data_IF_756169413280
#
_entry.id   IF_756169413280
#
_cell.length_a   1.000
_cell.length_b   1.000
_cell.length_c   1.000
_cell.angle_alpha   90.00
_cell.angle_beta   90.00
_cell.angle_gamma   90.00
#
_symmetry.space_group_name_H-M   'P 1'
#
loop_
_entity.id
_entity.type
_entity.pdbx_description
1 polymer ?
#
# COMPACT_ATOMS: atom_id res chain seq x y z
N UNK A 1 -0.56 -12.13 4.81
CA UNK A 1 -2.27 -11.68 5.15
C UNK A 1 -2.12 -10.70 6.52
N UNK A 2 -1.92 -11.01 7.55
CA UNK A 2 -2.65 -9.68 8.44
C UNK A 2 -1.50 -8.46 8.26
N UNK A 3 -0.41 -8.61 8.85
CA UNK A 3 0.65 -7.46 8.30
C UNK A 3 0.19 -6.76 7.12
N UNK A 4 -0.19 -7.27 6.03
CA UNK A 4 -0.68 -6.43 4.65
C UNK A 4 -1.52 -5.78 4.85
N UNK A 5 -2.41 -6.65 5.95
CA UNK A 5 -3.93 -5.87 6.34
C UNK A 5 -3.74 -4.80 7.08
N UNK A 6 -2.78 -4.70 8.04
CA UNK A 6 -2.74 -3.54 9.36
C UNK A 6 -2.15 -2.61 8.43
N UNK A 7 -0.96 -3.00 7.47
CA UNK A 7 -0.27 -1.62 6.14
C UNK A 7 -1.08 -1.07 5.25
N UNK A 8 -2.15 -2.06 4.86
CA UNK A 8 -3.50 -1.47 4.15
C UNK A 8 -4.06 -1.07 4.92
N UNK A 9 -4.84 -1.27 6.03
CA UNK A 9 -5.80 -0.32 7.00
C UNK A 9 -5.24 0.78 7.04
N UNK A 10 -4.19 0.89 7.48
CA UNK A 10 -3.25 2.72 7.86
C UNK A 10 -3.01 3.90 7.05
N UNK A 11 -3.21 2.90 5.81
CA UNK A 11 -3.19 3.60 4.19
C UNK A 11 -4.40 4.12 4.14
N UNK A 12 -5.28 3.15 4.01
CA UNK A 12 -6.94 3.61 3.77
C UNK A 12 -7.46 4.51 5.08
N UNK A 13 -6.99 4.78 6.09
CA UNK A 13 -7.18 5.43 7.54
C UNK A 13 -6.35 6.83 7.19
N UNK A 14 -5.28 6.60 6.97
CA UNK A 14 -4.39 8.13 6.81
C UNK A 14 -5.13 8.87 5.23
N UNK A 15 -5.63 7.66 4.29
CA UNK A 15 -6.25 8.59 3.34
C UNK A 15 -7.74 9.15 3.42
N UNK A 16 -9.03 8.28 4.30
CA UNK A 16 -10.03 8.99 4.28
C UNK A 16 -10.14 10.07 5.90
N UNK A 17 -8.33 10.56 6.09
CA UNK A 17 -8.77 11.04 7.29
C UNK A 17 -9.33 10.76 8.75
N UNK A 18 -9.47 9.40 8.89
CA UNK A 18 -8.96 8.68 10.02
C UNK A 18 -7.95 9.01 11.34
N UNK A 19 -6.62 8.59 10.33
CA UNK A 19 -5.54 8.98 11.22
C UNK A 19 -5.05 10.32 11.19
N UNK A 20 -4.92 10.63 12.50
CA UNK A 20 -4.11 12.41 13.13
C UNK A 20 -2.96 12.60 11.54
N UNK A 21 -3.23 14.00 11.10
CA UNK A 21 -2.66 14.62 10.43
C UNK A 21 -0.88 14.56 10.53
N UNK A 22 -0.53 14.30 11.65
CA UNK A 22 0.29 14.26 12.25
C UNK A 22 1.08 12.84 12.41
N UNK A 23 0.39 11.92 12.48
CA UNK A 23 0.69 10.41 12.08
C UNK A 23 0.71 10.50 10.37
N UNK A 24 2.66 9.82 10.12
CA UNK A 24 2.87 10.19 8.99
C UNK A 24 3.95 8.98 8.64
N UNK A 25 4.40 7.97 9.32
CA UNK A 25 5.11 7.12 9.49
C UNK A 25 4.64 6.17 10.15
N UNK A 26 4.82 4.77 9.96
CA UNK A 26 4.89 3.36 10.77
C UNK A 26 5.89 2.45 10.59
N UNK A 27 6.73 2.14 11.48
CA UNK A 27 7.38 1.22 11.48
C UNK A 27 7.43 0.10 12.43
N UNK A 28 7.55 -1.24 11.31
CA UNK A 28 7.50 -2.36 11.73
C UNK A 28 9.23 -3.27 11.75
N UNK A 29 9.36 -3.01 13.31
CA UNK A 29 11.04 -3.85 13.01
C UNK A 29 10.72 -5.63 13.34
N UNK A 30 11.22 -6.33 12.78
CA UNK A 30 10.92 -7.56 12.23
C UNK A 30 11.69 -8.73 11.83
N UNK A 31 11.77 -9.58 11.74
CA UNK A 31 12.91 -10.63 11.11
C UNK A 31 12.81 -11.04 9.19
N UNK A 32 13.80 -11.29 8.83
CA UNK A 32 13.81 -11.98 7.55
C UNK A 32 12.81 -12.46 6.81
N UNK A 33 12.26 -13.65 7.35
CA UNK A 33 10.91 -14.06 6.98
C UNK A 33 9.55 -13.16 7.16
N UNK A 34 9.96 -12.10 8.06
CA UNK A 34 8.47 -11.68 7.78
C UNK A 34 9.09 -10.38 6.40
N UNK A 35 9.42 -9.88 5.99
CA UNK A 35 9.77 -9.38 4.70
C UNK A 35 9.70 -10.78 3.27
N UNK A 36 10.46 -11.78 3.58
CA UNK A 36 9.60 -12.59 2.76
C UNK A 36 8.09 -13.09 2.74
N UNK A 37 7.69 -13.07 3.59
CA UNK A 37 6.23 -13.17 3.66
C UNK A 37 5.52 -12.36 2.95
N UNK A 38 5.81 -10.91 3.42
CA UNK A 38 5.02 -9.88 2.90
C UNK A 38 5.40 -9.73 1.04
N UNK A 39 6.82 -9.91 0.82
CA UNK A 39 7.16 -10.07 -0.44
C UNK A 39 6.15 -10.88 -1.40
N UNK A 40 5.54 -12.07 -0.75
CA UNK A 40 5.03 -13.37 -1.15
C UNK A 40 3.98 -13.16 -1.76
N UNK A 41 3.06 -12.59 -0.68
CA UNK A 41 1.72 -11.78 -0.29
C UNK A 41 1.93 -10.85 -1.49
N UNK A 42 2.38 -9.99 -1.70
CA UNK A 42 2.75 -9.10 -2.77
C UNK A 42 2.53 -9.66 -4.13
N UNK A 43 2.42 -10.94 -4.39
CA UNK A 43 2.63 -11.89 -5.68
C UNK A 43 4.11 -11.78 -6.03
N UNK A 44 5.23 -11.17 -5.84
CA UNK A 44 6.51 -11.74 -6.01
C UNK A 44 6.92 -12.95 -6.17
N UNK A 45 7.73 -13.40 -7.04
CA UNK A 45 8.01 -15.20 -7.17
C UNK A 45 8.98 -15.47 -7.05
N UNK A 46 9.79 -14.62 -7.24
CA UNK A 46 11.62 -14.65 -7.06
C UNK A 46 12.14 -15.12 -5.79
N UNK A 47 12.99 -15.82 -5.71
CA UNK A 47 14.11 -15.50 -4.57
C UNK A 47 14.44 -14.57 -3.87
N UNK A 48 14.06 -14.16 -2.66
CA UNK A 48 14.42 -13.23 -1.96
C UNK A 48 15.08 -13.91 -0.44
N UNK A 49 16.36 -13.10 -0.58
CA UNK A 49 17.09 -13.76 0.70
C UNK A 49 17.32 -12.22 1.36
N UNK A 50 16.63 -12.09 2.33
CA UNK A 50 17.21 -10.30 3.02
C UNK A 50 18.04 -10.61 3.87
N UNK A 51 18.96 -9.88 3.27
CA UNK A 51 20.57 -9.43 4.25
C UNK A 51 19.71 -8.44 5.71
N UNK A 52 21.31 -8.36 6.62
CA UNK A 52 21.14 -8.05 7.61
C UNK A 52 20.38 -6.11 7.12
N UNK A 53 19.64 -5.52 8.18
CA UNK A 53 19.12 -4.59 7.60
C UNK A 53 18.32 -4.03 6.50
N UNK A 54 18.07 -4.81 5.65
CA UNK A 54 16.80 -5.46 4.40
C UNK A 54 15.72 -4.78 5.36
N UNK A 55 15.06 -3.95 4.55
CA UNK A 55 13.37 -3.20 5.07
C UNK A 55 12.80 -2.74 3.42
N UNK A 56 11.57 -3.12 3.53
CA UNK A 56 10.76 -2.98 2.70
C UNK A 56 9.56 -1.36 3.02
N UNK A 57 9.31 -0.50 2.29
CA UNK A 57 9.04 0.60 2.25
C UNK A 57 7.19 0.85 1.60
N UNK A 58 6.48 0.96 2.06
CA UNK A 58 5.68 1.21 0.83
C UNK A 58 5.00 2.75 1.63
N UNK A 59 5.40 3.72 0.63
CA UNK A 59 4.88 5.54 0.38
C UNK A 59 3.89 5.51 -0.02
N UNK A 60 3.09 5.90 0.57
CA UNK A 60 1.51 6.32 0.21
C UNK A 60 2.03 7.81 -1.06
N UNK A 61 1.45 8.38 -1.88
CA UNK A 61 1.69 9.53 -2.31
C UNK A 61 0.53 10.51 -2.74
N UNK A 62 -0.02 11.63 -2.43
CA UNK A 62 -1.13 12.42 -3.21
C UNK A 62 -0.64 12.96 -4.24
N UNK A 63 -1.12 12.71 -5.35
CA UNK A 63 -0.55 13.19 -6.96
C UNK A 63 -2.11 14.13 -7.18
N UNK A 64 -2.00 15.07 -7.98
CA UNK A 64 -2.74 16.32 -8.79
C UNK A 64 -2.77 15.42 -9.49
N UNK A 65 -4.45 15.33 -10.41
CA UNK A 65 -4.13 14.89 -11.90
C UNK A 65 -4.29 16.48 -12.50
N UNK A 66 -3.33 16.20 -13.59
CA UNK A 66 -2.93 17.47 -14.39
C UNK A 66 -3.62 17.04 -15.78
N UNK A 67 -3.91 15.36 -15.64
CA UNK A 67 -4.56 15.25 -17.44
C UNK A 67 -6.07 15.06 -16.69
N UNK A 68 -6.93 16.34 -16.32
CA UNK A 68 -8.38 16.07 -16.35
C UNK A 68 -8.79 15.67 -17.60
N UNK A 69 -8.94 13.97 -17.07
CA UNK A 69 -10.51 13.95 -18.03
C UNK A 69 -11.26 15.16 -17.58
N UNK A 70 -12.01 16.13 -18.28
CA UNK A 70 -12.58 16.63 -17.60
C UNK A 70 -13.95 16.40 -17.95
N UNK A 71 -14.74 16.11 -16.69
CA UNK A 71 -15.90 16.06 -16.35
C UNK A 71 -16.38 17.40 -16.56
N UNK A 72 -16.12 17.54 -18.40
CA UNK A 72 -17.58 19.30 -18.02
C UNK A 72 -18.84 19.26 -17.90
N UNK A 73 -18.57 19.28 -16.71
CA UNK A 73 -19.90 20.17 -15.88
C UNK A 73 -19.71 21.67 -15.84
N UNK A 74 -20.82 22.16 -17.07
CA UNK A 74 -20.86 23.63 -16.59
C UNK A 74 -21.99 23.84 -15.32
N UNK A 75 -22.26 24.86 -14.77
CA UNK A 75 -23.12 25.23 -14.03
C UNK A 75 -23.95 26.29 -14.31
N UNK A 76 -24.99 26.68 -13.99
CA UNK A 76 -26.19 27.41 -14.13
C UNK A 76 -26.00 28.53 -14.74
N UNK A 77 -24.53 29.12 -14.68
CA UNK A 77 -23.91 30.49 -15.09
C UNK A 77 -23.08 30.03 -16.02
N UNK A 78 -22.68 29.57 -16.91
CA UNK A 78 -21.56 28.90 -18.21
C UNK A 78 -20.47 28.98 -17.38
N UNK A 79 -19.98 28.84 -15.74
CA UNK A 79 -18.51 28.80 -15.64
C UNK A 79 -17.92 27.88 -15.44
N UNK A 80 -17.01 27.23 -15.99
CA UNK A 80 -16.48 25.98 -16.55
C UNK A 80 -15.73 25.49 -14.74
N UNK A 81 -16.37 24.41 -13.73
CA UNK A 81 -16.06 24.03 -12.78
C UNK A 81 -14.83 22.92 -13.73
N UNK A 82 -13.12 23.45 -13.40
CA UNK A 82 -12.26 22.66 -13.02
C UNK A 82 -12.02 21.77 -11.62
N UNK A 83 -12.65 20.82 -11.87
CA UNK A 83 -12.93 19.88 -10.71
C UNK A 83 -11.17 19.37 -10.69
N UNK A 84 -10.22 19.53 -9.76
CA UNK A 84 -9.37 19.21 -9.56
C UNK A 84 -9.05 17.98 -8.73
N UNK A 85 -9.17 16.57 -9.78
CA UNK A 85 -9.48 15.24 -8.85
C UNK A 85 -7.78 14.87 -8.52
N UNK A 86 -7.61 14.87 -6.96
CA UNK A 86 -6.19 14.45 -6.04
C UNK A 86 -6.56 12.87 -5.93
N UNK A 87 -5.78 11.98 -6.26
CA UNK A 87 -5.49 10.71 -5.95
C UNK A 87 -4.08 10.03 -5.21
N UNK A 88 -4.26 9.25 -4.72
CA UNK A 88 -3.46 8.36 -3.97
C UNK A 88 -2.62 6.92 -4.61
N UNK A 89 -1.69 7.37 -5.19
CA UNK A 89 -0.56 6.78 -5.32
C UNK A 89 0.25 5.55 -3.92
N UNK A 90 0.78 4.15 -4.65
CA UNK A 90 1.41 3.93 -3.83
C UNK A 90 2.80 3.41 -4.26
N UNK A 91 3.73 3.62 -3.90
CA UNK A 91 5.07 3.36 -4.30
C UNK A 91 5.81 2.11 -3.34
N UNK A 92 6.50 1.26 -3.98
CA UNK A 92 6.78 0.32 -3.27
C UNK A 92 8.38 -0.41 -3.24
N UNK A 93 9.06 0.31 -2.44
CA UNK A 93 10.83 0.07 -2.43
C UNK A 93 11.06 -0.94 -1.40
N UNK A 94 12.86 -0.87 -2.02
CA UNK A 94 13.09 -2.18 -1.08
C UNK A 94 15.10 -1.92 -0.87
N UNK A 95 15.37 -1.72 0.68
CA UNK A 95 16.34 -1.94 0.60
C UNK A 95 16.93 -3.48 1.30
N UNK A 96 18.25 -3.36 0.28
CA UNK A 96 18.70 -5.16 0.59
C UNK A 96 19.26 -5.11 2.01
N UNK A 97 20.09 -4.20 2.38
CA UNK A 97 21.17 -4.42 3.10
C UNK A 97 21.14 -2.82 3.85
N UNK A 98 22.30 -3.11 5.03
CA UNK A 98 22.53 -1.56 5.69
C UNK A 98 23.36 -0.65 4.59
N UNK A 99 23.81 -1.58 3.40
CA UNK A 99 25.29 -0.42 2.61
C UNK A 99 24.29 -0.15 1.44
N UNK A 100 23.12 -0.46 0.90
CA UNK A 100 22.24 0.14 -0.06
C UNK A 100 21.71 1.58 0.53
N UNK A 101 22.13 2.48 0.08
CA UNK A 101 21.57 4.39 0.26
C UNK A 101 20.68 4.65 -0.86
N UNK A 102 20.20 3.59 -1.66
CA UNK A 102 19.04 4.05 -3.10
C UNK A 102 18.02 3.37 -2.78
N UNK A 103 16.77 3.15 -2.22
CA UNK A 103 15.90 1.90 -2.49
C UNK A 103 15.53 1.72 -3.52
N UNK A 104 15.41 0.29 -4.34
CA UNK A 104 14.75 -0.19 -5.28
C UNK A 104 13.36 -0.01 -5.24
N UNK A 105 13.02 0.31 -6.25
CA UNK A 105 11.43 0.44 -6.74
C UNK A 105 11.04 -0.69 -7.19
N UNK A 106 9.61 -1.27 -6.81
CA UNK A 106 9.15 -2.81 -7.19
C UNK A 106 7.81 -2.14 -7.70
N UNK A 107 7.58 -3.35 -8.56
CA UNK A 107 6.49 -3.34 -9.34
C UNK A 107 5.52 -4.59 -8.84
N UNK A 108 4.08 -3.71 -8.06
CA UNK A 108 3.36 -4.51 -7.90
C UNK A 108 2.81 -5.19 -9.22
N UNK A 109 2.62 -6.10 -9.63
CA UNK A 109 1.77 -7.49 -10.55
C UNK A 109 0.35 -6.73 -10.72
N UNK A 110 -0.46 -6.26 -11.41
CA UNK A 110 -1.88 -6.22 -11.88
C UNK A 110 -2.62 -4.95 -10.87
N UNK A 111 -1.65 -4.48 -10.36
CA UNK A 111 -2.03 -3.07 -9.78
C UNK A 111 -2.27 -1.82 -10.81
N UNK A 112 -1.52 -1.85 -11.73
CA UNK A 112 -1.19 -0.72 -12.90
C UNK A 112 -0.11 0.21 -12.55
N UNK A 113 0.04 1.20 -13.07
CA UNK A 113 1.35 2.13 -13.62
C UNK A 113 0.67 3.42 -13.86
N UNK A 114 0.78 4.59 -12.78
CA UNK A 114 0.89 4.15 -11.81
C UNK A 114 -0.12 2.98 -10.76
N UNK A 115 0.75 2.61 -9.57
CA UNK A 115 -0.39 1.75 -8.62
C UNK A 115 -1.09 2.85 -8.19
N UNK A 116 -2.73 2.87 -8.35
CA UNK A 116 -3.58 3.74 -7.52
C UNK A 116 -3.63 2.94 -5.65
N UNK A 117 -3.72 3.46 -4.76
CA UNK A 117 -4.01 2.98 -3.42
C UNK A 117 -5.36 2.13 -3.36
N UNK A 118 -6.26 2.85 -4.13
CA UNK A 118 -7.57 1.67 -4.30
C UNK A 118 -7.53 0.50 -4.78
N UNK A 119 -6.56 0.35 -6.06
CA UNK A 119 -6.29 -0.72 -6.85
C UNK A 119 -5.54 -1.53 -5.68
N UNK A 120 -4.67 -1.20 -4.93
CA UNK A 120 -3.43 -1.91 -4.30
C UNK A 120 -4.66 -2.39 -3.39
N UNK A 121 -5.59 -1.70 -2.39
CA UNK A 121 -6.61 -2.37 -1.50
C UNK A 121 -7.43 -3.80 -1.66
N UNK A 122 -7.68 -3.31 -3.08
CA UNK A 122 -8.75 -4.52 -3.73
C UNK A 122 -7.61 -5.42 -4.15
N UNK A 123 -6.64 -5.31 -4.39
CA UNK A 123 -5.47 -6.45 -4.94
C UNK A 123 -5.34 -7.49 -3.54
N UNK A 124 -4.95 -6.80 -2.27
CA UNK A 124 -4.80 -7.28 -1.30
C UNK A 124 -5.94 -8.35 -0.70
N UNK A 125 -7.40 -7.57 -0.66
CA UNK A 125 -7.63 -8.19 -0.51
C UNK A 125 -8.07 -9.26 0.37
N UNK A 126 -7.84 -10.72 -1.08
CA UNK A 126 -8.62 -12.18 -0.89
C UNK A 126 -7.42 -12.97 -0.28
N UNK A 127 -6.29 -12.09 0.07
CA UNK A 127 -5.16 -12.50 1.02
C UNK A 127 -5.22 -12.31 2.36
N UNK A 128 -5.81 -10.76 2.76
CA UNK A 128 -6.60 -10.48 4.47
C UNK A 128 -7.31 -11.44 5.52
N UNK A 129 -6.89 -11.86 6.27
CA UNK A 129 -7.70 -12.58 6.98
C UNK A 129 -8.79 -11.79 7.78
N UNK A 130 -10.16 -12.45 7.50
CA UNK A 130 -11.47 -11.88 8.17
C UNK A 130 -11.67 -12.09 9.13
N UNK A 131 -11.10 -13.56 10.06
CA UNK A 131 -11.37 -13.78 11.21
C UNK A 131 -10.05 -14.78 11.02
N UNK A 132 -9.16 -14.61 11.55
CA UNK A 132 -7.40 -15.35 11.70
C UNK A 132 -7.68 -16.44 12.72
N UNK A 133 -8.25 -16.41 13.93
CA UNK A 133 -8.47 -17.75 14.99
C UNK A 133 -9.64 -19.01 13.83
N UNK A 134 -10.28 -18.32 13.19
CA UNK A 134 -11.06 -18.98 12.97
C UNK A 134 -10.95 -19.84 11.43
N UNK A 135 -9.79 -19.09 10.70
CA UNK A 135 -9.41 -19.35 9.62
C UNK A 135 -8.11 -20.61 9.83
N UNK A 136 -7.82 -20.26 10.91
CA UNK A 136 -6.50 -20.75 11.81
C UNK A 136 -7.27 -22.43 11.71
N UNK A 137 -8.75 -22.40 12.20
CA UNK A 137 -9.08 -23.55 13.09
C UNK A 137 -8.65 -24.19 14.01
N UNK A 138 -7.94 -22.76 14.84
CA UNK A 138 -7.70 -22.63 16.33
C UNK A 138 -8.56 -23.37 17.22
N UNK A 139 -9.11 -24.82 17.76
CA UNK A 139 -9.78 -25.25 18.77
C UNK A 139 -9.58 -23.62 19.86
N UNK A 140 -10.45 -23.95 20.26
CA UNK A 140 -10.80 -22.73 21.62
C UNK A 140 -10.95 -23.50 22.86
N UNK A 141 -9.79 -24.34 23.49
CA UNK A 141 -9.63 -25.22 24.64
C UNK A 141 -8.50 -24.91 24.87
N UNK A 142 -8.45 -23.85 26.43
CA UNK A 142 -7.44 -23.55 27.44
C UNK A 142 -8.85 -23.71 28.62
#
# INVERSE_FOLDING_TARGET
>A
GPLVGDIAQHMADKSSGALSASQKLFLYSAHDLTIVNVWRTLGMTEMLKPDSGAALICRAASRRDQQGLPDRGEDLNGSILVNVLFYRTLNLLYINNTSTIEPHPLTIERCGRPCLLIDFLKLMEPVIPTDWEKECQLSSTL
#
